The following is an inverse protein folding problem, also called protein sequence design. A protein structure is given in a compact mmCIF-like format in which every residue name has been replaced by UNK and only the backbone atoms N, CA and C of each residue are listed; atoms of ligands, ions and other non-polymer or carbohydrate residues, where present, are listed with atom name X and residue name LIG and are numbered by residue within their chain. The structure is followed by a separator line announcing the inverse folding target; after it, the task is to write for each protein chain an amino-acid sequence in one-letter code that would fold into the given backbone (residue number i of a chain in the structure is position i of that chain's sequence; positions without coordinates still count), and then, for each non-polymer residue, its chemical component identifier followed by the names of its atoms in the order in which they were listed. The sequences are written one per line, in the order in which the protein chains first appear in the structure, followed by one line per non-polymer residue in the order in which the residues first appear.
data_IF_289056003159
#
_entry.id   IF_289056003159
#
_cell.length_a   1.000
_cell.length_b   1.000
_cell.length_c   1.000
_cell.angle_alpha   90.00
_cell.angle_beta   90.00
_cell.angle_gamma   90.00
#
_symmetry.space_group_name_H-M   'P 1'
#
loop_
_entity.id
_entity.type
_entity.pdbx_description
1 polymer ?
#
# COMPACT_ATOMS: atom_id res chain seq x y z
N UNK A 1 -15.62 6.74 10.97
CA UNK A 1 -14.51 6.82 11.83
C UNK A 1 -13.41 6.13 10.87
N UNK A 2 -12.58 6.71 10.60
CA UNK A 2 -11.13 6.06 9.81
C UNK A 2 -11.17 5.31 10.48
N UNK A 3 -10.48 3.75 11.02
CA UNK A 3 -10.11 2.36 11.66
C UNK A 3 -8.67 2.54 10.82
N UNK A 4 -8.17 2.61 9.70
CA UNK A 4 -6.67 2.89 8.95
C UNK A 4 -6.87 4.60 9.23
N UNK A 5 -4.98 5.35 9.59
CA UNK A 5 -4.95 6.63 9.58
C UNK A 5 -3.22 6.69 9.10
N UNK A 6 -3.00 7.62 9.23
CA UNK A 6 -1.48 7.56 8.26
C UNK A 6 -0.64 7.02 9.83
N UNK A 7 0.53 5.87 9.27
CA UNK A 7 1.18 5.46 10.39
C UNK A 7 2.59 5.88 10.03
N UNK A 8 3.81 6.12 9.86
CA UNK A 8 5.56 5.69 9.84
C UNK A 8 5.20 4.58 9.09
N UNK A 9 6.10 4.11 8.06
CA UNK A 9 6.35 2.60 7.29
C UNK A 9 7.40 2.30 7.63
N UNK A 10 7.58 1.24 8.23
CA UNK A 10 8.95 0.38 8.98
C UNK A 10 8.76 -0.62 8.03
N UNK A 11 9.63 -0.85 7.09
CA UNK A 11 9.96 -1.55 5.98
C UNK A 11 10.72 -2.81 6.92
N UNK A 12 10.71 -3.97 6.55
CA UNK A 12 11.14 -5.25 7.12
C UNK A 12 12.68 -5.33 5.98
N UNK A 13 12.98 -6.14 6.59
CA UNK A 13 14.50 -6.94 5.84
C UNK A 13 14.39 -7.01 4.30
N UNK A 14 13.23 -7.27 3.98
CA UNK A 14 12.44 -7.75 2.74
C UNK A 14 11.89 -6.48 1.84
N UNK A 15 12.03 -5.63 2.63
CA UNK A 15 10.98 -4.06 2.23
C UNK A 15 9.59 -4.02 2.11
N UNK A 16 9.32 -4.92 2.65
CA UNK A 16 7.68 -5.32 2.54
C UNK A 16 7.21 -4.57 3.95
N UNK A 17 5.97 -3.79 4.17
CA UNK A 17 5.73 -3.52 5.33
C UNK A 17 3.69 -3.28 5.24
N UNK A 18 3.06 -3.48 6.38
CA UNK A 18 1.46 -4.06 6.06
C UNK A 18 1.04 -3.09 7.40
N UNK A 19 0.35 -2.26 7.10
CA UNK A 19 -0.49 -1.51 8.09
C UNK A 19 -1.04 -2.35 9.19
N UNK A 20 -1.01 -2.11 10.78
CA UNK A 20 -1.66 -3.43 11.64
C UNK A 20 -3.44 -3.23 11.59
N UNK A 21 -3.94 -2.05 11.27
CA UNK A 21 -5.12 -2.20 10.96
C UNK A 21 -5.82 -2.92 9.22
N UNK A 22 -4.56 -2.89 8.59
CA UNK A 22 -5.09 -3.66 7.44
C UNK A 22 -5.12 -5.29 7.85
N UNK A 23 -4.09 -5.50 8.28
CA UNK A 23 -3.45 -7.04 8.56
C UNK A 23 -5.05 -7.43 9.63
N UNK A 24 -5.40 -6.51 10.98
CA UNK A 24 -6.72 -7.37 11.25
C UNK A 24 -7.65 -7.13 10.83
N UNK A 25 -8.24 -6.16 9.44
CA UNK A 25 -9.13 -6.79 8.31
C UNK A 25 -8.65 -8.06 7.41
N UNK A 26 -7.44 -8.02 7.26
CA UNK A 26 -7.03 -9.44 6.73
C UNK A 26 -7.33 -10.11 7.68
N UNK A 27 -7.11 -9.82 9.11
CA UNK A 27 -7.38 -11.49 10.05
C UNK A 27 -6.64 -12.39 10.09
N UNK A 28 -5.47 -12.22 9.34
CA UNK A 28 -4.72 -14.01 8.66
C UNK A 28 -5.60 -14.64 7.51
N UNK A 29 -6.44 -14.20 7.01
CA UNK A 29 -6.96 -14.18 5.41
C UNK A 29 -5.93 -14.48 4.56
N UNK A 30 -5.36 -15.46 3.51
CA UNK A 30 -4.42 -15.21 3.11
C UNK A 30 -4.58 -14.14 2.03
N UNK A 31 -5.69 -13.99 1.47
CA UNK A 31 -6.63 -13.62 0.21
C UNK A 31 -7.61 -12.77 0.81
N UNK A 32 -8.15 -11.45 0.26
CA UNK A 32 -8.99 -10.48 0.55
C UNK A 32 -9.09 -10.07 -0.68
N UNK A 33 -10.58 -10.37 -1.50
CA UNK A 33 -11.26 -9.97 -2.94
C UNK A 33 -11.16 -8.22 -2.80
N UNK A 34 -10.92 -7.61 -4.08
CA UNK A 34 -10.62 -6.75 -4.08
C UNK A 34 -11.93 -5.43 -4.05
N UNK A 35 -13.14 -6.66 -4.08
CA UNK A 35 -14.64 -6.30 -3.69
C UNK A 35 -15.11 -6.04 -2.04
N UNK A 36 -14.32 -7.10 -1.28
CA UNK A 36 -14.08 -6.83 -0.04
C UNK A 36 -13.38 -5.53 0.67
N UNK A 37 -12.30 -5.16 -0.20
CA UNK A 37 -11.61 -4.20 0.47
C UNK A 37 -12.03 -2.83 0.31
N UNK A 38 -12.66 -2.86 -1.61
CA UNK A 38 -13.35 -1.29 -1.47
C UNK A 38 -14.18 -1.11 -0.69
N UNK A 39 -15.18 -1.98 -0.50
CA UNK A 39 -16.19 -2.13 0.46
C UNK A 39 -16.13 -1.42 1.86
N UNK A 40 -14.86 -2.25 2.57
CA UNK A 40 -14.62 -1.49 3.84
C UNK A 40 -13.87 -0.35 3.83
N UNK A 41 -13.04 0.18 2.75
CA UNK A 41 -12.73 1.34 2.12
C UNK A 41 -14.24 2.37 2.33
N UNK A 42 -14.90 2.26 1.79
CA UNK A 42 -16.28 2.88 1.43
C UNK A 42 -17.06 2.95 2.71
N UNK A 43 -16.85 2.30 3.25
CA UNK A 43 -17.67 1.82 4.94
C UNK A 43 -16.83 2.86 5.83
N UNK A 44 -15.38 2.89 5.63
CA UNK A 44 -14.51 3.98 6.74
C UNK A 44 -14.57 5.09 5.72
N UNK A 45 -14.89 5.56 4.78
CA UNK A 45 -14.99 6.88 4.42
C UNK A 45 -13.33 6.79 3.93
N UNK A 46 -12.72 5.75 3.06
CA UNK A 46 -11.11 5.86 2.85
C UNK A 46 -11.31 5.73 0.81
N UNK A 47 -10.35 6.27 0.64
CA UNK A 47 -9.67 5.65 -0.52
C UNK A 47 -8.11 5.19 -0.96
N UNK A 48 -8.42 4.06 -1.65
CA UNK A 48 -7.17 3.32 -1.85
C UNK A 48 -6.96 3.47 -3.76
N UNK A 49 -5.56 3.25 -3.61
CA UNK A 49 -5.03 2.97 -4.94
C UNK A 49 -3.69 2.22 -4.81
N UNK A 50 -3.26 1.84 -6.04
CA UNK A 50 -2.29 0.57 -5.77
C UNK A 50 -1.54 1.23 -7.18
N UNK A 51 0.11 1.28 -6.83
CA UNK A 51 1.16 1.48 -7.52
C UNK A 51 2.24 0.58 -7.75
N UNK A 52 2.36 0.17 -8.85
CA UNK A 52 3.32 -0.70 -9.21
C UNK A 52 4.40 0.14 -9.99
N UNK A 53 5.69 -1.16 -9.24
CA UNK A 53 6.64 0.10 -9.85
C UNK A 53 6.74 -0.55 -11.68
N UNK A 54 7.23 0.52 -12.08
CA UNK A 54 7.09 0.56 -13.76
C UNK A 54 8.36 0.07 -14.08
N UNK A 55 8.65 -0.28 -15.40
CA UNK A 55 10.16 -0.71 -15.80
C UNK A 55 11.02 0.12 -16.05
N UNK A 56 10.47 1.68 -16.10
CA UNK A 56 11.55 2.49 -15.89
C UNK A 56 12.21 2.93 -14.41
N UNK A 57 11.21 2.44 -13.68
CA UNK A 57 11.77 2.93 -12.22
C UNK A 57 12.54 1.58 -11.70
N UNK A 58 12.32 0.85 -12.77
CA UNK A 58 13.97 0.00 -12.10
C UNK A 58 15.04 0.07 -12.58
N UNK A 59 15.80 -0.32 -11.28
CA UNK A 59 17.55 0.27 -11.02
C UNK A 59 17.75 -1.06 -11.77
N UNK A 60 18.40 -0.61 -12.83
CA UNK A 60 18.94 -1.62 -13.76
C UNK A 60 20.58 -1.92 -13.43
N UNK A 61 20.70 -1.12 -12.75
CA UNK A 61 22.39 -1.46 -11.79
C UNK A 61 22.11 -2.38 -10.29
N UNK A 62 20.69 -2.84 -9.98
CA UNK A 62 20.47 -3.25 -8.50
C UNK A 62 20.05 -5.14 -9.02
N UNK A 63 20.62 -5.85 -8.10
CA UNK A 63 20.42 -7.45 -8.65
C UNK A 63 19.11 -7.99 -8.59
N UNK A 64 18.28 -7.08 -8.97
CA UNK A 64 16.45 -7.17 -8.74
C UNK A 64 15.86 -5.81 -8.35
N UNK A 65 14.53 -5.66 -8.59
CA UNK A 65 14.02 -4.40 -8.13
C UNK A 65 14.13 -4.86 -6.42
N UNK A 66 15.06 -3.86 -5.92
CA UNK A 66 15.31 -3.03 -4.08
C UNK A 66 13.97 -2.79 -3.97
N UNK A 67 12.79 -3.47 -3.27
CA UNK A 67 11.79 -3.19 -3.14
C UNK A 67 11.70 -2.42 -1.54
N UNK A 68 13.30 -2.80 -1.02
CA UNK A 68 13.64 -1.77 0.18
C UNK A 68 14.22 -0.71 -0.37
N UNK A 69 14.92 0.01 -1.57
CA UNK A 69 15.05 0.94 -2.04
C UNK A 69 14.33 2.02 -2.84
N UNK A 70 12.92 1.76 -3.72
CA UNK A 70 12.05 1.60 -3.96
C UNK A 70 11.14 2.73 -3.46
N UNK A 71 11.03 4.19 -3.75
CA UNK A 71 10.57 4.60 -3.07
C UNK A 71 8.97 5.23 -3.91
N UNK A 72 7.55 4.53 -3.78
CA UNK A 72 6.49 4.65 -4.53
C UNK A 72 6.52 6.42 -4.86
N UNK A 73 5.99 6.74 -5.75
CA UNK A 73 5.24 7.96 -6.09
C UNK A 73 4.04 7.98 -5.24
N UNK A 74 3.59 8.90 -4.75
CA UNK A 74 2.44 9.42 -4.17
C UNK A 74 1.39 9.69 -5.09
N UNK A 75 0.52 9.56 -4.89
CA UNK A 75 -0.33 9.39 -6.13
C UNK A 75 -0.81 10.86 -5.96
N UNK A 76 -1.75 11.11 -7.19
CA UNK A 76 -2.32 12.35 -6.93
C UNK A 76 -3.28 12.51 -5.91
N UNK A 77 -3.18 14.23 -4.87
CA UNK A 77 -3.72 14.45 -3.77
C UNK A 77 -3.17 14.46 -2.23
N UNK A 78 -3.85 15.22 -1.57
CA UNK A 78 -3.49 15.23 -0.13
C UNK A 78 -3.97 14.58 0.65
N UNK A 79 -2.83 13.78 1.78
CA UNK A 79 -3.40 13.03 2.53
C UNK A 79 -3.00 11.21 2.00
N UNK A 80 -2.30 10.96 1.15
CA UNK A 80 -2.34 9.61 1.14
C UNK A 80 -1.20 9.27 1.98
N UNK A 81 -1.10 8.25 2.38
CA UNK A 81 -0.30 7.78 3.28
C UNK A 81 0.00 6.00 2.61
N UNK A 82 0.40 5.37 3.01
CA UNK A 82 0.80 3.63 2.79
C UNK A 82 0.20 2.87 3.58
N UNK A 83 -0.58 2.01 3.20
CA UNK A 83 -1.22 0.97 3.52
C UNK A 83 -0.73 -0.57 3.64
N UNK A 84 0.28 -0.64 2.60
CA UNK A 84 0.88 -1.61 2.38
C UNK A 84 2.01 -1.68 1.47
N UNK A 85 3.02 -2.26 1.39
CA UNK A 85 3.99 -2.30 0.95
C UNK A 85 4.63 -3.91 0.78
N UNK A 86 4.44 -4.38 -0.55
CA UNK A 86 4.75 -6.08 -1.17
C UNK A 86 5.31 -6.49 -2.20
N UNK A 87 6.18 -7.32 -2.44
CA UNK A 87 7.02 -7.53 -3.33
C UNK A 87 5.85 -8.64 -4.06
N UNK A 88 5.86 -8.78 -5.12
CA UNK A 88 4.86 -9.41 -5.91
C UNK A 88 5.79 -10.48 -7.06
N UNK A 89 5.88 -11.14 -7.71
CA UNK A 89 6.31 -12.02 -9.24
C UNK A 89 6.54 -11.08 -10.19
N UNK A 90 5.92 -10.24 -10.28
CA UNK A 90 5.28 -9.14 -11.35
C UNK A 90 6.21 -7.72 -10.73
N UNK A 91 7.16 -7.79 -9.93
CA UNK A 91 7.55 -6.54 -9.00
C UNK A 91 7.19 -6.58 -7.63
N UNK A 92 7.75 -4.65 -7.49
CA UNK A 92 7.31 -4.47 -6.13
C UNK A 92 6.07 -3.34 -6.28
N UNK A 93 5.28 -3.42 -5.42
CA UNK A 93 3.64 -3.04 -5.30
C UNK A 93 3.43 -2.40 -3.97
N UNK A 94 2.84 -0.82 -4.26
CA UNK A 94 2.58 -0.01 -3.17
C UNK A 94 0.91 -0.02 -3.05
N UNK A 95 -0.09 -0.03 -2.11
CA UNK A 95 -0.85 0.37 -1.47
C UNK A 95 -1.07 1.70 -1.22
N UNK A 96 -1.36 2.99 -1.32
CA UNK A 96 -1.30 4.04 -0.85
C UNK A 96 -2.89 3.84 -0.46
N UNK A 97 -3.41 4.34 0.82
CA UNK A 97 -4.51 4.67 1.35
C UNK A 97 -4.97 6.22 1.41
N UNK A 98 -6.21 6.68 1.59
CA UNK A 98 -6.26 8.02 2.33
C UNK A 98 -7.80 8.30 2.81
N UNK A 99 -7.71 8.99 3.51
CA UNK A 99 -8.93 9.59 4.44
C UNK A 99 -9.70 10.68 3.25
N UNK A 100 -11.03 10.35 2.83
CA UNK A 100 -11.97 10.94 2.02
C UNK A 100 -12.19 11.97 3.39
N UNK A 101 -11.77 12.85 3.11
CA UNK A 101 -12.00 14.36 3.95
C UNK A 101 -13.42 14.61 2.99
N UNK A 102 -14.64 14.30 4.11
CA UNK A 102 -16.15 15.23 3.48
C UNK A 102 -15.64 16.45 3.03
N UNK A 103 -15.93 16.54 2.42
CA UNK A 103 -16.19 18.30 1.91
C UNK A 103 -16.86 19.08 2.39
#
# INVERSE_FOLDING_TARGET
MSIIKEMPVERDEYGCWTHPEYEKFCAGREYISTEEFDAWMKENNLQWTIRSMDEDDFNLDADGPDIAAWEPERPEGEGWFVGSIHDTEDGPVCIWLREKVAA
#
